data_IF_210541502854
#
_entry.id   IF_210541502854
#
_cell.length_a   1.000
_cell.length_b   1.000
_cell.length_c   1.000
_cell.angle_alpha   90.00
_cell.angle_beta   90.00
_cell.angle_gamma   90.00
#
_symmetry.space_group_name_H-M   'P 1'
#
loop_
_entity.id
_entity.type
_entity.pdbx_description
1 polymer ?
#
# COMPACT_ATOMS: atom_id res chain seq x y z
N UNK A 1 44.94 4.84 35.77
CA UNK A 1 43.82 3.70 34.76
C UNK A 1 43.29 4.00 33.60
N UNK A 2 43.68 4.03 32.29
CA UNK A 2 43.32 4.26 30.85
C UNK A 2 42.72 3.50 30.45
N UNK A 3 41.37 4.13 30.36
CA UNK A 3 40.69 3.64 29.13
C UNK A 3 40.68 3.74 27.81
N UNK A 4 41.38 2.54 26.93
CA UNK A 4 41.28 2.85 25.66
C UNK A 4 40.00 2.54 25.41
N UNK A 5 39.28 3.75 24.98
CA UNK A 5 37.55 3.61 23.94
C UNK A 5 38.12 2.81 22.99
N UNK A 6 37.76 1.90 22.60
CA UNK A 6 37.56 1.01 21.51
C UNK A 6 36.80 1.82 19.71
N UNK A 7 37.52 2.11 18.75
CA UNK A 7 36.89 2.82 17.70
C UNK A 7 35.69 1.98 17.15
N UNK A 8 34.70 1.70 17.83
CA UNK A 8 33.44 0.98 17.21
C UNK A 8 32.69 2.06 15.91
N UNK A 9 33.21 1.99 14.93
CA UNK A 9 32.21 2.69 13.70
C UNK A 9 31.25 2.44 13.68
N UNK A 10 30.05 2.99 14.22
CA UNK A 10 28.97 3.12 14.02
C UNK A 10 28.66 3.72 12.59
N UNK A 11 28.81 3.06 11.58
CA UNK A 11 28.03 3.21 10.45
C UNK A 11 26.52 3.08 10.48
N UNK A 12 26.20 4.58 10.82
CA UNK A 12 25.12 5.22 10.58
C UNK A 12 24.61 4.78 8.97
N UNK A 13 23.81 3.88 8.82
CA UNK A 13 22.89 3.94 7.26
C UNK A 13 22.24 4.76 7.44
N UNK A 14 22.56 6.09 7.06
CA UNK A 14 21.46 6.84 6.51
C UNK A 14 21.15 7.02 5.29
N UNK A 15 20.14 5.76 5.00
CA UNK A 15 20.04 5.45 3.68
C UNK A 15 18.99 6.69 3.09
N UNK A 16 19.72 7.72 2.69
CA UNK A 16 19.30 8.91 2.05
C UNK A 16 18.22 7.76 0.80
N UNK A 17 17.03 7.34 0.98
CA UNK A 17 16.29 6.73 -0.48
C UNK A 17 16.36 7.65 -1.69
N UNK A 18 17.08 7.82 -1.93
CA UNK A 18 17.32 8.15 -3.52
C UNK A 18 16.62 7.06 -4.12
N UNK A 19 15.10 6.83 -3.74
CA UNK A 19 14.34 5.96 -4.93
C UNK A 19 14.34 7.11 -6.32
N UNK A 20 15.87 6.81 -7.35
CA UNK A 20 15.66 7.22 -8.55
C UNK A 20 14.17 7.11 -8.86
N UNK A 21 13.59 8.23 -10.07
CA UNK A 21 12.48 8.37 -10.68
C UNK A 21 12.32 7.03 -11.76
N UNK A 22 13.17 6.13 -11.86
CA UNK A 22 12.45 5.04 -12.39
C UNK A 22 11.53 3.85 -11.01
N UNK A 23 11.60 4.08 -10.15
CA UNK A 23 11.13 3.10 -9.32
C UNK A 23 9.23 3.08 -9.04
N UNK A 24 8.88 4.61 -9.20
CA UNK A 24 7.95 4.55 -9.26
C UNK A 24 7.00 4.32 -10.74
N UNK A 25 7.76 3.96 -11.81
CA UNK A 25 7.47 3.62 -13.17
C UNK A 25 6.71 2.21 -12.72
N UNK A 26 7.39 1.60 -11.84
CA UNK A 26 7.02 0.19 -11.85
C UNK A 26 6.11 -0.18 -10.27
N UNK A 27 5.85 0.74 -9.61
CA UNK A 27 5.08 1.02 -8.23
C UNK A 27 3.58 0.62 -8.15
N UNK A 28 3.27 0.66 -9.44
CA UNK A 28 1.57 0.17 -10.06
C UNK A 28 1.60 -1.27 -10.30
N UNK A 29 2.05 -1.79 -9.79
CA UNK A 29 1.53 -3.69 -9.91
C UNK A 29 0.97 -4.11 -9.07
N UNK A 30 1.34 -3.92 -7.92
CA UNK A 30 0.57 -4.80 -6.90
C UNK A 30 -0.69 -4.07 -6.23
N UNK A 31 -1.02 -2.74 -6.29
CA UNK A 31 -2.27 -1.92 -5.84
C UNK A 31 -3.41 -2.61 -6.53
N UNK A 32 -2.61 -2.58 -8.33
CA UNK A 32 -4.01 -2.78 -8.59
C UNK A 32 -4.60 -4.03 -8.59
N UNK A 33 -4.37 -5.22 -8.52
CA UNK A 33 -4.40 -6.37 -8.01
C UNK A 33 -5.31 -6.50 -6.64
N UNK A 34 -5.52 -5.70 -6.00
CA UNK A 34 -7.11 -5.61 -5.07
C UNK A 34 -8.18 -5.49 -5.11
N UNK A 35 -8.86 -6.16 -4.68
CA UNK A 35 -10.79 -5.99 -5.21
C UNK A 35 -10.88 -5.58 -3.85
N UNK A 36 -12.01 -4.60 -3.66
CA UNK A 36 -13.00 -4.19 -2.63
C UNK A 36 -13.86 -5.31 -2.16
N UNK A 37 -13.81 -5.21 -0.84
CA UNK A 37 -15.07 -6.30 -0.31
C UNK A 37 -15.70 -5.32 0.53
N UNK A 38 -16.91 -5.37 0.56
CA UNK A 38 -18.09 -4.83 1.48
C UNK A 38 -19.07 -5.45 1.72
N UNK A 39 -19.14 -6.16 2.74
CA UNK A 39 -20.18 -6.45 3.49
C UNK A 39 -20.19 -6.93 4.80
N UNK A 40 -21.52 -5.82 5.20
CA UNK A 40 -22.16 -5.60 6.52
C UNK A 40 -21.08 -4.55 7.07
N UNK A 41 -20.29 -4.70 8.50
CA UNK A 41 -19.42 -3.89 9.20
C UNK A 41 -18.11 -4.07 8.43
N UNK A 42 -17.95 -5.23 7.62
CA UNK A 42 -16.38 -5.42 6.96
C UNK A 42 -16.59 -4.56 5.57
N UNK A 43 -15.37 -3.68 5.62
CA UNK A 43 -14.49 -2.85 4.39
C UNK A 43 -13.18 -2.85 4.37
N UNK A 44 -12.91 -3.58 3.10
CA UNK A 44 -11.29 -3.75 3.43
C UNK A 44 -10.89 -4.31 1.81
N UNK A 45 -9.94 -4.40 1.39
CA UNK A 45 -9.46 -4.30 0.39
C UNK A 45 -8.78 -5.74 -0.02
N UNK A 46 -8.39 -7.21 -0.85
CA UNK A 46 -8.04 -7.87 -0.59
C UNK A 46 -7.13 -8.52 -2.37
N UNK A 47 -6.01 -8.75 -1.78
CA UNK A 47 -5.35 -9.18 -3.42
C UNK A 47 -5.96 -10.16 -4.16
N UNK A 48 -6.12 -10.03 -5.41
CA UNK A 48 -6.78 -10.95 -6.18
C UNK A 48 -6.60 -12.55 -6.50
N UNK A 49 -4.58 -12.32 -5.83
CA UNK A 49 -4.22 -13.32 -5.74
C UNK A 49 -3.37 -13.44 -4.53
N UNK A 50 -2.86 -14.87 -4.25
CA UNK A 50 -1.80 -15.50 -3.09
C UNK A 50 -0.01 -14.80 -3.50
N UNK A 51 0.29 -14.09 -3.14
CA UNK A 51 1.40 -13.96 -3.07
C UNK A 51 2.54 -15.15 -4.02
N UNK A 52 3.03 -13.93 -5.46
CA UNK A 52 3.69 -15.23 -6.34
C UNK A 52 5.18 -15.42 -5.25
N UNK A 53 5.60 -16.59 -5.89
CA UNK A 53 6.92 -16.69 -6.15
C UNK A 53 8.15 -15.77 -6.41
N UNK A 54 7.15 -15.18 -7.36
CA UNK A 54 8.39 -13.75 -8.53
C UNK A 54 8.32 -12.64 -7.15
N UNK A 55 6.98 -12.24 -6.78
CA UNK A 55 6.61 -11.33 -5.87
C UNK A 55 7.37 -11.33 -4.51
N UNK A 56 7.69 -12.80 -3.85
CA UNK A 56 9.04 -12.37 -2.62
C UNK A 56 10.31 -12.89 -2.99
N UNK A 57 10.54 -13.32 -4.04
CA UNK A 57 11.80 -13.54 -4.71
C UNK A 57 12.39 -11.77 -4.90
N UNK A 58 11.55 -11.19 -5.79
CA UNK A 58 12.06 -9.48 -5.23
C UNK A 58 12.10 -8.64 -4.22
N UNK A 59 11.41 -9.58 -3.31
CA UNK A 59 11.46 -8.96 -1.71
C UNK A 59 12.84 -9.47 -1.12
N UNK A 60 13.10 -10.93 -1.52
CA UNK A 60 14.82 -11.48 -1.12
C UNK A 60 15.95 -10.52 -1.78
N UNK A 61 15.67 -10.48 -2.80
CA UNK A 61 16.83 -9.63 -3.92
C UNK A 61 17.81 -8.65 -3.00
N UNK A 62 16.80 -8.03 -2.17
CA UNK A 62 17.11 -6.76 -1.37
C UNK A 62 17.89 -7.75 -0.17
N UNK A 63 17.93 -8.94 0.18
CA UNK A 63 18.77 -9.18 1.18
C UNK A 63 19.96 -10.29 0.66
N UNK A 64 20.11 -10.06 -0.96
CA UNK A 64 21.03 -11.21 -1.46
C UNK A 64 20.36 -12.37 -1.78
N UNK A 65 19.58 -13.33 -1.38
CA UNK A 65 18.74 -14.22 -1.15
C UNK A 65 17.80 -15.20 -2.13
N UNK A 66 18.01 -14.24 -3.19
CA UNK A 66 17.60 -14.88 -4.70
C UNK A 66 17.35 -16.04 -5.42
N UNK A 67 16.61 -16.32 -5.75
CA UNK A 67 16.53 -17.29 -6.70
C UNK A 67 16.14 -17.54 -8.41
N UNK A 68 16.84 -18.38 -9.02
CA UNK A 68 16.46 -18.10 -10.40
C UNK A 68 15.47 -19.10 -10.92
N UNK A 69 14.05 -18.20 -11.16
CA UNK A 69 12.88 -18.86 -11.53
C UNK A 69 12.80 -18.81 -12.43
N UNK A 70 11.79 -20.16 -13.02
CA UNK A 70 11.38 -19.57 -14.60
C UNK A 70 10.39 -18.89 -14.63
N UNK A 71 9.84 -17.75 -15.33
CA UNK A 71 8.08 -17.49 -15.67
C UNK A 71 7.25 -18.42 -15.52
N UNK A 72 7.22 -19.73 -15.48
CA UNK A 72 6.00 -20.56 -15.10
C UNK A 72 6.46 -21.11 -13.40
N UNK A 73 7.13 -20.79 -12.55
CA UNK A 73 8.10 -21.21 -11.89
C UNK A 73 7.37 -19.63 -10.72
N UNK A 74 8.02 -18.42 -11.14
CA UNK A 74 7.64 -17.23 -11.00
C UNK A 74 6.02 -16.98 -10.06
N UNK A 75 4.75 -17.60 -11.86
CA UNK A 75 3.57 -17.36 -11.14
C UNK A 75 2.97 -18.66 -10.34
N UNK A 76 3.40 -18.70 -9.44
CA UNK A 76 2.97 -19.84 -8.72
C UNK A 76 3.07 -19.47 -7.45
N UNK A 77 1.69 -19.46 -6.46
CA UNK A 77 2.21 -18.87 -4.93
C UNK A 77 3.19 -19.34 -4.28
N UNK A 78 3.92 -18.73 -3.49
CA UNK A 78 4.96 -18.77 -2.25
C UNK A 78 4.25 -19.54 -1.49
N UNK A 79 5.43 -20.54 -0.98
CA UNK A 79 4.90 -21.07 0.33
C UNK A 79 5.81 -20.82 1.54
N UNK A 80 5.54 -20.28 2.40
CA UNK A 80 6.08 -19.53 3.16
C UNK A 80 5.83 -20.16 5.14
N UNK A 81 5.88 -20.19 6.04
CA UNK A 81 6.28 -20.00 7.83
C UNK A 81 5.10 -18.79 7.72
N UNK A 82 4.71 -18.46 8.48
CA UNK A 82 3.62 -17.23 9.05
C UNK A 82 4.35 -16.11 9.13
N UNK A 83 5.63 -16.27 10.20
CA UNK A 83 6.45 -15.16 10.02
C UNK A 83 7.14 -14.57 8.71
N UNK A 84 7.74 -15.42 7.84
CA UNK A 84 8.33 -14.76 6.64
C UNK A 84 7.24 -14.51 6.10
N UNK A 85 5.59 -14.11 5.84
CA UNK A 85 4.73 -14.21 5.22
C UNK A 85 4.66 -12.48 5.85
N UNK A 86 4.42 -12.89 7.33
CA UNK A 86 4.32 -11.15 8.07
C UNK A 86 5.77 -10.50 7.79
N UNK A 87 6.92 -11.01 7.99
CA UNK A 87 7.70 -9.88 7.30
C UNK A 87 7.94 -9.22 6.08
N UNK A 88 7.45 -10.33 5.16
CA UNK A 88 6.75 -9.86 3.68
C UNK A 88 6.17 -8.85 3.32
N UNK A 89 4.50 -8.53 4.49
CA UNK A 89 3.57 -8.09 4.58
C UNK A 89 4.32 -6.60 5.39
N UNK A 90 5.07 -6.49 6.42
CA UNK A 90 5.95 -5.67 6.39
C UNK A 90 6.43 -4.86 5.48
N UNK A 91 7.30 -5.17 4.79
CA UNK A 91 8.17 -4.45 3.76
C UNK A 91 7.05 -4.12 2.53
N UNK A 92 6.33 -4.37 2.20
CA UNK A 92 5.37 -4.11 1.09
C UNK A 92 4.54 -3.13 2.11
N UNK A 93 4.21 -2.67 3.62
CA UNK A 93 3.70 -1.56 4.12
C UNK A 93 4.72 -0.42 4.07
N UNK A 94 5.76 -0.75 4.33
CA UNK A 94 6.73 0.28 4.23
C UNK A 94 6.82 0.78 3.07
N UNK A 95 7.30 0.10 1.68
CA UNK A 95 7.15 -0.04 0.73
C UNK A 95 5.92 1.55 -0.22
N UNK A 96 4.99 1.03 0.08
CA UNK A 96 3.66 1.75 -0.59
C UNK A 96 2.80 2.41 0.29
N UNK A 97 3.47 2.62 1.92
CA UNK A 97 2.85 3.32 2.81
C UNK A 97 1.35 3.05 3.05
N UNK A 98 1.16 1.71 3.33
CA UNK A 98 -0.15 1.37 3.35
C UNK A 98 -0.09 0.12 4.40
N UNK A 99 -0.84 -0.49 5.11
CA UNK A 99 -0.66 -1.31 6.62
C UNK A 99 -1.59 -2.49 5.86
N UNK A 100 -0.56 -3.55 5.01
CA UNK A 100 -0.76 -4.88 5.00
C UNK A 100 -1.05 -5.86 5.67
N UNK A 101 -1.54 -6.66 6.06
CA UNK A 101 -1.83 -7.39 6.73
C UNK A 101 -2.10 -9.01 6.31
N UNK A 102 -2.04 -9.72 6.87
CA UNK A 102 -2.85 -10.94 6.98
C UNK A 102 -4.42 -11.26 7.14
N UNK A 103 -5.30 -11.49 6.09
CA UNK A 103 -7.07 -11.17 6.29
C UNK A 103 -7.37 -12.38 8.00
N UNK A 104 -8.48 -11.57 8.74
CA UNK A 104 -8.50 -12.42 9.23
C UNK A 104 -9.69 -14.06 8.77
N UNK A 105 -9.98 -14.95 9.84
CA UNK A 105 -10.52 -16.07 8.89
C UNK A 105 -11.60 -15.93 8.65
N UNK A 106 -12.58 -14.89 9.11
CA UNK A 106 -13.80 -13.86 8.86
C UNK A 106 -13.80 -13.29 8.06
N UNK A 107 -12.70 -12.32 7.62
CA UNK A 107 -12.39 -11.44 5.96
C UNK A 107 -12.05 -12.12 4.93
N UNK A 108 -11.36 -13.39 4.99
CA UNK A 108 -11.13 -14.19 4.10
C UNK A 108 -12.50 -15.02 3.44
N UNK A 109 -13.27 -15.70 4.77
CA UNK A 109 -14.55 -16.24 4.45
C UNK A 109 -15.56 -15.37 3.48
N UNK A 110 -16.01 -13.96 4.02
CA UNK A 110 -15.95 -13.06 3.29
C UNK A 110 -16.26 -13.02 1.85
N UNK A 111 -14.50 -12.68 1.75
CA UNK A 111 -14.10 -12.35 -0.28
C UNK A 111 -13.89 -13.76 -0.96
N UNK A 112 -14.00 -15.34 -0.37
CA UNK A 112 -14.25 -16.36 -0.41
C UNK A 112 -15.92 -17.02 -1.22
N UNK A 113 -16.57 -15.88 -0.70
CA UNK A 113 -18.01 -16.88 -0.90
C UNK A 113 -18.50 -16.17 -2.39
N UNK A 114 -18.93 -17.13 -3.29
CA UNK A 114 -19.21 -17.24 -4.36
C UNK A 114 -18.22 -17.93 -5.50
N UNK A 115 -17.51 -18.43 -4.63
CA UNK A 115 -16.18 -18.94 -5.13
C UNK A 115 -16.64 -20.80 -5.66
N UNK A 116 -16.44 -21.32 -6.55
CA UNK A 116 -17.14 -22.36 -7.11
C UNK A 116 -15.80 -23.21 -6.62
N UNK A 117 -15.75 -24.62 -6.63
CA UNK A 117 -15.03 -25.59 -6.42
C UNK A 117 -14.48 -26.31 -7.75
N UNK A 118 -13.35 -25.23 -7.24
CA UNK A 118 -12.16 -26.26 -8.65
C UNK A 118 -12.20 -27.65 -9.33
N UNK A 119 -11.78 -27.83 -10.39
CA UNK A 119 -11.39 -29.13 -10.48
C UNK A 119 -10.12 -29.23 -9.94
N UNK A 120 -10.36 -30.65 -9.93
CA UNK A 120 -8.86 -31.35 -8.87
C UNK A 120 -7.51 -31.20 -9.34
N UNK A 121 -6.40 -30.10 -9.73
CA UNK A 121 -5.39 -30.59 -9.69
C UNK A 121 -4.55 -31.22 -8.99
N UNK A 122 -3.20 -31.76 -10.11
CA UNK A 122 -2.23 -32.83 -9.22
C UNK A 122 -1.20 -32.15 -8.65
N UNK A 123 -0.87 -30.65 -8.83
CA UNK A 123 0.45 -30.03 -8.49
C UNK A 123 -0.49 -28.71 -8.16
N UNK A 124 0.43 -27.88 -7.48
CA UNK A 124 0.01 -25.84 -7.32
C UNK A 124 0.11 -25.75 -8.61
N UNK A 125 -0.71 -24.78 -8.99
CA UNK A 125 -0.82 -24.31 -10.39
C UNK A 125 -0.78 -22.71 -10.37
N UNK A 126 -0.25 -21.53 -11.32
CA UNK A 126 -0.16 -20.09 -11.00
C UNK A 126 -0.91 -19.72 -10.95
N UNK A 127 -1.67 -18.30 -9.93
CA UNK A 127 -2.30 -18.00 -9.04
C UNK A 127 -3.47 -17.72 -9.57
N UNK A 128 -3.38 -17.34 -10.91
CA UNK A 128 -4.54 -16.74 -11.99
C UNK A 128 -5.51 -18.09 -12.99
N UNK A 129 -4.77 -19.26 -12.89
CA UNK A 129 -5.07 -20.55 -13.12
C UNK A 129 -6.44 -20.76 -12.91
N UNK A 130 -7.40 -20.61 -12.16
CA UNK A 130 -8.84 -20.73 -11.75
C UNK A 130 -9.73 -19.62 -12.33
N UNK A 131 -10.85 -20.02 -12.16
CA UNK A 131 -11.71 -19.35 -12.50
C UNK A 131 -12.39 -18.35 -11.26
N UNK A 132 -11.88 -16.47 -11.73
CA UNK A 132 -12.38 -16.02 -10.32
C UNK A 132 -14.13 -16.21 -9.80
N UNK A 133 -14.04 -15.20 -8.56
CA UNK A 133 -15.44 -15.75 -7.98
C UNK A 133 -15.81 -14.06 -8.15
N UNK A 134 -17.23 -13.90 -7.58
CA UNK A 134 -17.67 -12.74 -8.15
C UNK A 134 -17.10 -11.53 -7.79
N UNK A 135 -16.58 -11.62 -6.69
CA UNK A 135 -15.64 -10.34 -6.53
C UNK A 135 -14.39 -10.54 -7.55
N UNK A 136 -13.84 -11.18 -8.24
CA UNK A 136 -12.78 -11.09 -8.73
C UNK A 136 -11.50 -11.93 -8.47
N UNK A 137 -11.63 -12.51 -7.25
CA UNK A 137 -10.77 -13.60 -6.55
C UNK A 137 -10.58 -14.82 -7.07
N UNK A 138 -9.67 -15.00 -7.14
CA UNK A 138 -8.46 -16.25 -7.68
C UNK A 138 -8.42 -16.95 -6.90
N UNK A 139 -8.18 -18.09 -7.18
CA UNK A 139 -7.65 -19.14 -6.22
C UNK A 139 -8.08 -19.52 -4.63
N UNK A 140 -9.08 -18.95 -4.26
CA UNK A 140 -9.34 -18.69 -3.09
C UNK A 140 -10.66 -20.26 -2.60
N UNK A 141 -10.22 -21.17 -3.46
CA UNK A 141 -9.95 -22.70 -2.74
C UNK A 141 -9.40 -23.90 -3.88
N UNK A 142 -8.81 -24.55 -2.83
CA UNK A 142 -7.50 -25.73 -3.25
C UNK A 142 -6.14 -24.82 -3.90
N UNK A 143 -5.53 -25.31 -4.70
CA UNK A 143 -3.84 -24.95 -5.10
C UNK A 143 -3.26 -24.84 -3.66
N UNK A 144 -3.17 -23.80 -3.13
CA UNK A 144 -2.64 -23.75 -1.59
C UNK A 144 -3.56 -23.50 -0.10
N UNK A 145 -2.98 -24.25 0.63
CA UNK A 145 -3.65 -23.53 1.87
C UNK A 145 -3.74 -21.70 2.26
N UNK A 146 -4.00 -21.26 2.66
CA UNK A 146 -3.52 -19.40 3.01
C UNK A 146 -3.41 -18.93 4.52
N UNK A 147 -2.46 -18.54 5.00
CA UNK A 147 -2.62 -18.21 6.50
C UNK A 147 -3.33 -16.95 6.56
N UNK A 148 -4.09 -16.84 8.17
CA UNK A 148 -4.93 -15.98 8.69
C UNK A 148 -4.26 -15.24 9.62
N UNK A 149 -5.06 -14.10 10.02
CA UNK A 149 -4.31 -13.35 11.57
C UNK A 149 -5.23 -13.92 12.86
N UNK A 150 -5.76 -14.72 12.87
CA UNK A 150 -6.80 -15.66 13.00
C UNK A 150 -6.41 -16.66 14.33
N UNK A 151 -6.15 -16.78 15.38
CA UNK A 151 -5.38 -17.55 16.50
C UNK A 151 -6.61 -18.56 17.28
N UNK A 152 -6.17 -19.93 17.13
CA UNK A 152 -6.64 -20.68 18.08
C UNK A 152 -6.36 -21.99 18.69
N UNK A 153 -6.41 -21.92 19.78
CA UNK A 153 -7.61 -21.18 21.00
C UNK A 153 -7.45 -19.57 20.77
N UNK A 154 -8.41 -19.05 20.81
CA UNK A 154 -8.31 -17.35 20.88
C UNK A 154 -6.95 -16.71 21.52
N UNK A 155 -6.75 -15.77 21.13
CA UNK A 155 -5.41 -14.91 21.92
C UNK A 155 -4.55 -15.57 21.80
N UNK A 156 -4.33 -16.93 21.35
CA UNK A 156 -2.78 -17.74 21.39
C UNK A 156 -1.91 -17.25 20.02
N UNK A 157 -0.91 -17.08 20.24
CA UNK A 157 0.82 -16.56 19.59
C UNK A 157 1.32 -17.67 18.83
N UNK A 158 0.98 -19.35 18.68
CA UNK A 158 1.42 -19.96 18.03
C UNK A 158 0.51 -20.64 17.38
N UNK A 159 -1.01 -21.09 17.20
CA UNK A 159 -1.74 -21.73 16.66
C UNK A 159 -2.50 -20.81 15.44
N UNK A 160 -2.41 -20.93 14.58
CA UNK A 160 -3.35 -19.89 13.95
C UNK A 160 -4.31 -20.48 12.53
N UNK A 161 -5.57 -20.11 12.38
CA UNK A 161 -6.28 -21.38 11.54
C UNK A 161 -5.96 -20.44 9.80
N UNK A 162 -5.67 -21.62 9.19
CA UNK A 162 -5.37 -21.29 7.34
C UNK A 162 -6.58 -21.96 7.14
N UNK A 163 -7.14 -21.37 5.92
CA UNK A 163 -8.14 -21.45 4.81
C UNK A 163 -8.01 -22.15 3.55
N UNK A 164 -9.01 -22.07 2.52
CA UNK A 164 -9.20 -22.88 1.27
C UNK A 164 -8.45 -24.20 0.95
N UNK A 165 -7.88 -24.52 1.53
CA UNK A 165 -7.02 -26.45 0.92
C UNK A 165 -6.35 -25.88 -0.03
N UNK A 166 -5.38 -27.43 0.16
CA UNK A 166 -4.35 -27.21 -1.13
C UNK A 166 -4.96 -28.10 -2.44
N UNK A 167 -4.02 -28.43 -3.42
CA UNK A 167 -4.29 -29.38 -4.27
C UNK A 167 -4.40 -30.85 -3.91
N UNK A 168 -4.37 -30.83 -2.66
CA UNK A 168 -4.52 -32.34 -2.54
C UNK A 168 -5.74 -32.75 -1.92
N UNK A 169 -6.54 -31.71 -1.42
CA UNK A 169 -7.90 -32.31 -1.07
C UNK A 169 -8.97 -32.31 -2.23
N UNK A 170 -9.76 -33.50 -1.80
CA UNK A 170 -10.88 -33.59 -2.53
C UNK A 170 -11.85 -32.73 -2.72
N UNK A 171 -12.30 -32.38 -4.06
CA UNK A 171 -12.92 -30.94 -4.15
C UNK A 171 -14.21 -31.32 -3.59
N UNK A 172 -14.92 -32.21 -3.17
CA UNK A 172 -16.39 -32.30 -2.18
C UNK A 172 -15.84 -32.08 -0.47
N UNK A 173 -14.69 -31.69 0.03
CA UNK A 173 -14.17 -31.20 1.29
C UNK A 173 -14.22 -29.78 1.39
N UNK A 174 -13.56 -29.25 -0.45
CA UNK A 174 -13.50 -27.93 -0.37
C UNK A 174 -14.51 -26.85 -0.46
N UNK A 175 -14.92 -25.90 0.43
CA UNK A 175 -15.81 -24.83 0.92
C UNK A 175 -15.09 -23.54 0.94
N UNK A 176 -15.78 -22.68 1.02
CA UNK A 176 -14.75 -21.09 2.36
C UNK A 176 -15.04 -21.37 3.20
N UNK A 177 -15.49 -22.35 4.00
CA UNK A 177 -15.50 -22.98 5.57
C UNK A 177 -14.35 -24.09 5.84
N UNK A 178 -13.99 -24.64 4.88
CA UNK A 178 -12.72 -24.89 5.13
C UNK A 178 -11.65 -24.57 5.78
N UNK A 179 -11.20 -24.89 6.94
CA UNK A 179 -10.18 -24.68 7.89
C UNK A 179 -9.51 -25.79 8.13
N UNK A 180 -8.21 -25.23 9.05
CA UNK A 180 -7.20 -25.87 9.40
C UNK A 180 -6.24 -25.34 10.36
N UNK A 181 -5.92 -25.46 11.32
CA UNK A 181 -5.17 -24.71 12.40
C UNK A 181 -3.59 -25.41 12.50
N UNK A 182 -2.94 -24.87 12.87
CA UNK A 182 -1.44 -25.57 12.34
C UNK A 182 -0.93 -24.12 13.42
N UNK A 183 0.62 -25.01 13.65
CA UNK A 183 1.59 -23.69 14.32
C UNK A 183 2.39 -23.08 13.14
N UNK A 184 2.72 -21.45 14.08
CA UNK A 184 3.12 -20.75 13.31
C UNK A 184 4.68 -21.03 12.49
N UNK A 185 5.01 -21.32 12.70
CA UNK A 185 6.29 -22.77 12.79
C UNK A 185 5.76 -23.97 11.60
N UNK A 186 5.09 -23.92 11.37
CA UNK A 186 4.61 -24.73 10.24
C UNK A 186 5.23 -24.78 8.96
N UNK A 187 6.36 -25.71 8.58
CA UNK A 187 7.10 -25.76 6.73
C UNK A 187 6.64 -27.07 6.03
N UNK A 188 5.75 -28.24 7.07
CA UNK A 188 5.59 -29.43 5.95
C UNK A 188 4.72 -29.20 5.23
N UNK A 189 3.40 -27.97 5.08
CA UNK A 189 2.92 -27.66 4.78
C UNK A 189 2.76 -26.87 3.10
N UNK A 190 1.87 -27.22 2.48
CA UNK A 190 1.70 -25.73 1.42
C UNK A 190 0.50 -25.01 1.08
N UNK A 191 1.54 -23.94 2.21
CA UNK A 191 0.50 -22.50 3.07
C UNK A 191 1.27 -21.65 2.29
N UNK A 192 0.30 -20.70 1.41
CA UNK A 192 0.89 -19.67 0.81
C UNK A 192 0.05 -18.50 1.95
N UNK A 193 0.13 -17.24 1.17
CA UNK A 193 -1.08 -16.13 1.84
C UNK A 193 -1.44 -15.27 0.71
N UNK A 194 -2.56 -14.40 0.96
CA UNK A 194 -2.70 -13.20 0.18
C UNK A 194 -2.96 -11.65 1.46
N UNK A 195 -2.37 -10.67 1.18
CA UNK A 195 -2.60 -9.53 2.16
C UNK A 195 -3.76 -8.95 1.97
N UNK A 196 -4.26 -8.62 2.63
CA UNK A 196 -5.60 -7.51 2.77
C UNK A 196 -4.98 -6.16 3.57
N UNK A 197 -5.81 -4.81 3.43
CA UNK A 197 -5.08 -3.73 4.05
C UNK A 197 -6.72 -3.10 4.52
N UNK A 198 -6.37 -2.31 5.35
CA UNK A 198 -8.16 -1.04 5.64
C UNK A 198 -8.23 -0.50 4.45
N UNK A 199 -9.50 -0.18 4.56
CA UNK A 199 -9.86 0.76 3.60
C UNK A 199 -8.95 1.86 3.53
N UNK A 200 -9.33 2.61 4.82
CA UNK A 200 -8.97 4.23 4.54
C UNK A 200 -7.41 4.37 4.09
N UNK A 201 -6.32 3.48 4.53
CA UNK A 201 -5.13 3.74 4.42
C UNK A 201 -5.34 3.28 3.04
N UNK A 202 -5.74 1.74 2.60
CA UNK A 202 -5.32 1.76 1.01
C UNK A 202 -6.17 3.10 -0.13
N UNK A 203 -7.22 3.31 0.79
CA UNK A 203 -7.73 4.67 -0.39
C UNK A 203 -6.99 5.96 -0.24
N UNK A 204 -6.51 6.19 0.60
CA UNK A 204 -5.37 7.74 0.83
C UNK A 204 -4.38 7.26 -0.23
N UNK A 205 -3.58 5.77 0.10
CA UNK A 205 -2.78 5.54 -0.81
C UNK A 205 -2.83 5.57 -2.41
N UNK A 206 -4.32 5.39 -3.17
CA UNK A 206 -4.71 5.31 -4.12
C UNK A 206 -4.74 7.07 -4.67
N UNK A 207 -5.64 7.58 -3.66
CA UNK A 207 -5.27 9.08 -3.85
C UNK A 207 -4.09 9.59 -4.10
N UNK A 208 -3.11 9.50 -3.52
CA UNK A 208 -1.66 10.06 -3.10
C UNK A 208 -1.07 9.65 -4.62
N UNK A 209 -0.96 8.26 -4.93
CA UNK A 209 -0.45 7.61 -6.00
C UNK A 209 -1.35 8.50 -7.69
N UNK A 210 -2.62 8.64 -7.46
CA UNK A 210 -3.33 9.06 -8.71
C UNK A 210 -2.76 10.89 -8.58
N UNK A 211 -2.90 11.45 -7.69
CA UNK A 211 -2.39 12.73 -7.30
C UNK A 211 -1.16 13.17 -7.61
N UNK A 212 0.18 12.44 -7.60
CA UNK A 212 1.44 12.02 -8.30
C UNK A 212 1.76 12.35 -9.21
N UNK A 213 0.85 11.07 -10.16
CA UNK A 213 0.69 10.88 -11.53
C UNK A 213 -0.12 11.79 -12.31
N UNK A 214 -1.25 12.72 -11.70
CA UNK A 214 -1.70 13.95 -12.33
C UNK A 214 -0.52 14.77 -12.51
N UNK A 215 -0.26 15.27 -11.34
CA UNK A 215 1.02 16.23 -10.97
C UNK A 215 2.26 16.06 -12.38
N UNK A 216 2.65 14.99 -12.47
CA UNK A 216 3.53 15.09 -13.88
C UNK A 216 3.12 15.29 -14.70
N UNK A 217 1.67 14.74 -15.16
CA UNK A 217 1.26 15.20 -16.70
C UNK A 217 1.27 16.51 -16.45
N UNK A 218 0.28 17.09 -15.51
CA UNK A 218 0.20 18.57 -15.61
C UNK A 218 1.47 19.48 -15.65
N UNK A 219 2.55 19.14 -14.73
CA UNK A 219 3.69 19.95 -14.07
C UNK A 219 5.22 19.09 -14.36
N UNK A 220 5.03 19.00 -15.51
CA UNK A 220 6.19 17.64 -15.89
C UNK A 220 7.64 17.94 -15.96
N UNK A 221 7.99 19.61 -15.81
CA UNK A 221 9.31 20.00 -15.59
C UNK A 221 9.64 20.77 -13.90
N UNK A 222 8.65 20.52 -13.00
CA UNK A 222 8.26 20.81 -11.46
C UNK A 222 8.38 19.85 -10.89
N UNK A 223 9.48 19.92 -9.81
CA UNK A 223 9.83 18.77 -8.79
C UNK A 223 9.28 18.97 -7.42
N UNK A 224 7.58 18.63 -7.61
CA UNK A 224 6.45 18.36 -6.85
C UNK A 224 5.85 17.00 -6.37
N UNK A 225 5.56 16.77 -5.30
CA UNK A 225 5.51 15.71 -4.67
C UNK A 225 4.50 16.17 -3.63
N UNK A 226 3.32 15.22 -3.72
CA UNK A 226 2.07 15.01 -2.66
C UNK A 226 2.39 13.93 -1.83
N UNK A 227 2.15 14.33 -0.27
CA UNK A 227 1.86 13.27 0.56
C UNK A 227 0.85 13.10 1.21
N UNK A 228 0.15 12.54 1.93
CA UNK A 228 -0.64 12.71 2.81
C UNK A 228 -1.04 13.95 3.74
N UNK A 229 -0.25 14.22 4.31
CA UNK A 229 0.02 15.21 5.38
C UNK A 229 0.66 17.02 4.97
N UNK A 230 1.40 16.42 3.45
CA UNK A 230 1.91 17.75 3.09
C UNK A 230 1.93 18.20 1.21
N UNK A 231 3.06 18.82 0.70
CA UNK A 231 3.21 18.49 -0.44
C UNK A 231 4.71 19.22 -0.40
N UNK A 232 5.58 18.49 -1.02
CA UNK A 232 7.11 18.96 -1.23
C UNK A 232 6.81 19.70 -2.57
N UNK A 233 7.54 20.84 -2.67
CA UNK A 233 7.86 21.79 -4.03
C UNK A 233 9.47 22.02 -3.69
N UNK A 234 10.26 21.67 -4.97
CA UNK A 234 11.57 21.38 -4.80
C UNK A 234 12.15 21.15 -3.02
N UNK A 235 12.56 22.25 -2.27
CA UNK A 235 13.15 22.55 -1.39
C UNK A 235 12.17 22.37 -0.26
N UNK A 236 11.03 22.87 -0.82
CA UNK A 236 10.26 23.51 0.48
C UNK A 236 9.12 22.40 0.53
N UNK A 237 8.28 22.48 2.09
CA UNK A 237 7.42 21.64 2.48
C UNK A 237 6.53 22.35 3.02
N UNK A 238 4.80 22.04 2.50
CA UNK A 238 3.56 22.79 2.53
C UNK A 238 2.80 22.02 3.20
N UNK A 239 2.80 21.96 4.75
CA UNK A 239 1.58 21.33 4.85
C UNK A 239 -0.11 22.07 4.63
N UNK A 240 -0.43 20.83 5.06
CA UNK A 240 -2.46 20.76 4.47
C UNK A 240 -3.07 21.77 5.57
N UNK A 241 -2.28 21.91 6.97
CA UNK A 241 -2.26 22.36 8.23
C UNK A 241 -1.94 24.12 7.87
N UNK A 242 -1.36 24.59 7.25
CA UNK A 242 -0.36 25.49 7.30
C UNK A 242 -1.73 26.35 6.17
N UNK A 243 -2.50 25.73 5.90
CA UNK A 243 -3.48 26.89 4.82
C UNK A 243 -3.84 27.93 5.79
N UNK A 244 -4.67 29.11 5.54
CA UNK A 244 -5.62 30.19 6.23
C UNK A 244 -6.92 28.89 6.28
N UNK A 245 -7.48 29.47 7.13
CA UNK A 245 -8.60 28.51 7.67
C UNK A 245 -9.96 28.27 6.62
N UNK A 246 -9.66 29.08 5.88
CA UNK A 246 -10.48 28.93 4.60
C UNK A 246 -9.99 28.73 2.67
N UNK A 247 -8.51 28.19 2.66
CA UNK A 247 -8.05 28.01 1.54
C UNK A 247 -7.56 26.21 1.74
N UNK A 248 -7.45 26.26 0.39
CA UNK A 248 -6.88 24.59 -0.14
C UNK A 248 -5.49 24.69 -0.27
N UNK A 249 -4.78 23.63 0.03
CA UNK A 249 -3.36 23.44 -0.65
C UNK A 249 -2.96 23.81 -1.85
N UNK A 250 -4.25 23.08 -2.77
CA UNK A 250 -4.28 23.38 -4.27
C UNK A 250 -5.40 23.97 -4.85
N UNK A 251 -5.54 24.95 -5.52
CA UNK A 251 -6.58 25.23 -5.62
C UNK A 251 -6.27 25.48 -7.49
N UNK A 252 -7.64 25.92 -8.64
CA UNK A 252 -7.45 25.80 -9.78
C UNK A 252 -8.07 27.11 -10.40
N UNK A 253 -7.49 27.96 -11.12
CA UNK A 253 -8.32 28.58 -11.64
C UNK A 253 -7.99 28.91 -12.92
N UNK A 254 -9.23 28.84 -13.56
CA UNK A 254 -9.93 28.30 -15.16
C UNK A 254 -9.55 29.23 -15.65
N UNK A 255 -9.89 30.00 -15.40
CA UNK A 255 -9.55 31.74 -16.34
C UNK A 255 -8.45 31.68 -17.47
N UNK A 256 -7.50 31.10 -16.10
CA UNK A 256 -5.70 31.64 -16.06
C UNK A 256 -5.07 30.33 -16.43
N UNK A 257 -6.00 29.03 -16.26
CA UNK A 257 -5.47 28.11 -16.48
C UNK A 257 -4.09 27.70 -15.53
N UNK A 258 -4.15 28.16 -14.43
CA UNK A 258 -3.10 28.11 -13.34
C UNK A 258 -3.58 26.86 -11.64
N UNK A 259 -2.94 26.27 -11.40
CA UNK A 259 -2.77 25.71 -10.79
C UNK A 259 -1.71 26.16 -9.26
N UNK A 260 -2.89 27.07 -8.06
CA UNK A 260 -1.71 27.48 -7.45
C UNK A 260 -1.37 26.51 -6.21
N UNK A 261 -0.37 26.26 -5.65
CA UNK A 261 -0.14 25.60 -4.63
C UNK A 261 0.20 26.29 -3.47
N UNK A 262 -0.84 26.04 -1.98
CA UNK A 262 -0.66 26.74 -0.80
C UNK A 262 -0.16 25.91 0.12
N UNK A 263 0.27 26.65 1.33
CA UNK A 263 1.03 27.79 1.05
C UNK A 263 2.85 27.73 1.77
N UNK A 264 3.23 29.23 1.71
CA UNK A 264 4.76 29.20 1.92
C UNK A 264 4.33 30.59 3.10
N UNK A 265 4.29 30.40 4.19
CA UNK A 265 4.35 31.23 5.46
C UNK A 265 5.50 32.01 5.18
N UNK A 266 5.16 33.25 5.47
CA UNK A 266 5.82 34.46 5.39
C UNK A 266 5.85 35.03 6.94
N UNK A 267 7.13 35.75 7.38
CA UNK A 267 6.59 36.06 8.50
C UNK A 267 7.15 37.71 8.25
N UNK A 268 5.91 38.67 8.41
CA UNK A 268 6.09 40.14 8.27
C UNK A 268 6.52 40.44 9.76
N UNK A 269 7.38 41.71 9.72
CA UNK A 269 7.42 42.00 11.20
C UNK A 269 7.05 43.28 11.33
N UNK A 270 5.89 44.03 11.60
CA UNK A 270 5.41 45.27 11.74
C UNK A 270 6.14 45.79 12.94
N UNK A 271 6.71 47.21 12.77
CA UNK A 271 6.95 47.98 13.94
C UNK A 271 5.98 49.22 14.39
N UNK A 272 5.35 48.74 15.33
CA UNK A 272 4.03 50.06 15.44
C UNK A 272 4.97 50.85 17.00
N UNK A 273 6.01 51.72 17.32
CA UNK A 273 6.48 52.57 18.81
C UNK A 273 6.85 51.75 19.09
N UNK A 274 7.14 50.96 20.36
CA UNK A 274 7.67 49.96 20.87
C UNK A 274 7.20 48.85 20.60
N UNK A 275 6.02 48.59 20.22
CA UNK A 275 5.29 47.39 19.97
C UNK A 275 6.27 46.61 18.63
N UNK A 276 6.31 45.51 18.70
CA UNK A 276 6.45 44.72 17.66
C UNK A 276 4.85 43.56 17.32
N UNK A 277 4.57 43.38 16.33
CA UNK A 277 3.58 42.66 15.77
C UNK A 277 3.91 41.93 14.66
N UNK A 278 4.17 40.45 14.94
CA UNK A 278 4.47 39.66 13.89
C UNK A 278 3.24 38.98 13.33
N UNK A 279 2.92 39.29 11.95
CA UNK A 279 2.05 39.39 11.11
C UNK A 279 2.24 37.98 10.30
N UNK A 280 1.88 36.98 9.81
CA UNK A 280 1.86 35.52 9.02
C UNK A 280 0.91 36.28 7.53
N UNK A 281 1.91 36.27 6.86
CA UNK A 281 1.33 36.60 5.37
C UNK A 281 1.55 35.11 4.74
N UNK A 282 0.58 34.76 3.89
CA UNK A 282 0.59 33.32 2.81
C UNK A 282 0.74 33.47 1.27
N UNK A 283 2.21 32.71 0.68
CA UNK A 283 1.95 32.94 -0.40
C UNK A 283 1.94 31.75 -1.08
N UNK A 284 1.08 32.17 -2.32
CA UNK A 284 0.77 30.61 -3.17
C UNK A 284 1.41 30.82 -4.80
N UNK A 285 1.97 29.68 -4.82
CA UNK A 285 3.23 28.88 -5.81
C UNK A 285 1.84 29.06 -7.15
N UNK A 286 1.47 30.18 -8.35
CA UNK A 286 1.37 29.77 -9.57
C UNK A 286 2.05 28.43 -10.44
N UNK A 287 1.77 27.71 -11.16
CA UNK A 287 2.04 26.75 -12.07
C UNK A 287 1.04 27.18 -12.95
N UNK A 288 1.21 27.42 -13.95
CA UNK A 288 0.44 27.10 -15.56
C UNK A 288 0.02 25.74 -16.17
N UNK A 289 -0.51 25.15 -16.82
CA UNK A 289 -0.94 23.95 -17.67
C UNK A 289 -1.67 24.12 -18.54
N UNK A 290 -1.85 23.25 -19.67
CA UNK A 290 -2.31 23.00 -20.59
C UNK A 290 -3.92 23.33 -20.41
N UNK A 291 -4.43 23.77 -21.41
CA UNK A 291 -6.47 24.14 -20.92
C UNK A 291 -6.86 22.98 -21.32
N UNK A 292 -6.51 22.07 -22.40
CA UNK A 292 -7.13 20.97 -22.88
C UNK A 292 -6.88 19.89 -21.15
N UNK A 293 -6.24 19.78 -20.56
CA UNK A 293 -6.26 19.35 -19.02
C UNK A 293 -6.69 19.62 -18.01
N UNK A 294 -7.67 20.57 -17.87
CA UNK A 294 -8.58 21.49 -17.21
C UNK A 294 -9.24 20.25 -16.48
N UNK A 295 -9.43 19.13 -16.70
CA UNK A 295 -10.39 18.61 -16.07
C UNK A 295 -9.60 17.60 -15.33
N UNK A 296 -8.30 17.30 -15.70
CA UNK A 296 -7.15 16.61 -14.68
C UNK A 296 -6.66 17.79 -13.21
N UNK A 297 -6.61 18.57 -13.75
CA UNK A 297 -5.97 20.15 -13.28
C UNK A 297 -7.10 19.53 -11.49
N UNK A 298 -8.64 19.94 -12.59
CA UNK A 298 -9.83 19.55 -11.31
C UNK A 298 -9.97 18.31 -10.70
N UNK A 299 -9.35 17.58 -11.28
CA UNK A 299 -8.82 15.72 -10.60
C UNK A 299 -8.34 16.15 -9.18
N UNK A 300 -6.82 16.36 -9.45
CA UNK A 300 -5.50 16.75 -8.30
C UNK A 300 -6.24 17.93 -7.54
N UNK A 301 -6.98 18.81 -7.52
CA UNK A 301 -7.28 19.52 -6.69
C UNK A 301 -8.39 19.13 -5.28
N UNK A 302 -9.30 17.83 -6.39
CA UNK A 302 -10.02 17.25 -5.49
C UNK A 302 -9.47 16.31 -4.47
N UNK A 303 -8.89 14.80 -5.08
CA UNK A 303 -8.06 14.20 -4.84
C UNK A 303 -6.97 14.64 -3.22
N UNK A 304 -6.53 16.10 -3.77
CA UNK A 304 -5.59 16.61 -2.42
C UNK A 304 -6.92 17.27 -0.91
N UNK A 305 -8.04 17.90 -1.76
CA UNK A 305 -9.01 18.05 -0.79
C UNK A 305 -9.29 16.88 -0.11
N UNK A 306 -9.45 15.62 -0.53
CA UNK A 306 -10.08 14.61 0.31
C UNK A 306 -9.01 13.85 1.13
N UNK A 307 -8.05 14.37 0.90
CA UNK A 307 -6.58 14.06 1.67
C UNK A 307 -6.90 14.90 3.29
N UNK A 308 -7.00 15.97 2.73
CA UNK A 308 -7.18 17.02 4.01
C UNK A 308 -8.60 16.41 4.94
N UNK A 309 -9.61 16.89 4.12
CA UNK A 309 -10.66 16.36 4.91
C UNK A 309 -10.70 15.14 5.87
N UNK A 310 -10.01 13.65 5.34
CA UNK A 310 -10.08 12.70 6.00
C UNK A 310 -8.68 13.13 7.34
N UNK A 311 -8.19 13.94 7.31
CA UNK A 311 -7.51 14.20 8.58
C UNK A 311 -8.10 14.60 9.95
N UNK A 312 -9.33 15.36 9.65
CA UNK A 312 -10.62 15.89 10.65
C UNK A 312 -11.25 14.63 11.56
N UNK A 313 -11.24 13.33 11.22
CA UNK A 313 -11.96 12.21 11.17
C UNK A 313 -11.26 11.26 12.23
#
# INVERSE_FOLDING_TARGET
>A
MTFRLKNSKVKMYLTTCFISLNAMAQQDSLLNDFVEIKSGEHHFYISKYAITREQYNDFLELWGEHKNLTDEQGELPVLVNKEDAERYLEHISDTYLTHFRLPSETEWELAAKGTTTPKKAKEIRCVDCTKPNENGLYGMLGNVWEWTSTSEPKENDRYFVIKGGDFQERAKDLSPKTRFVVSKDMEDMNIGFRPVANTHDFETTLHINRANTIVKVLLPNEDITIYEHDMQVEEFYMGYGDTPPEGFPITVDEDTHQIVLCCLQNFEYEQEGALETERITYIGLPFGFDPSQLSLAKELEQLVRQLMENQNH
#
